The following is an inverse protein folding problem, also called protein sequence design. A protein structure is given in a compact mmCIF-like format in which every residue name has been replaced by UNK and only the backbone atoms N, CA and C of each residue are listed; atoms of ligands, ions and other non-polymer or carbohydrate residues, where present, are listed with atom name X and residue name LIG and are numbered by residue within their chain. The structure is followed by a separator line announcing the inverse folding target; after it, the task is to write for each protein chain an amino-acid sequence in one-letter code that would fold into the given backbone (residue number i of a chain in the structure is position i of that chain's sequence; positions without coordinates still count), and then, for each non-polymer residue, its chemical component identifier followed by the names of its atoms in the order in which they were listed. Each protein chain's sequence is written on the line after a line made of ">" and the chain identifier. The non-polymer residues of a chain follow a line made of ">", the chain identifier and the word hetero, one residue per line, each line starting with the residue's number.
data_IF_256622430139
#
_entry.id   IF_256622430139
#
_cell.length_a   1.000
_cell.length_b   1.000
_cell.length_c   1.000
_cell.angle_alpha   90.00
_cell.angle_beta   90.00
_cell.angle_gamma   90.00
#
_symmetry.space_group_name_H-M   'P 1'
#
loop_
_entity.id
_entity.type
_entity.pdbx_description
1 polymer ?
#
# COMPACT_ATOMS: atom_id res chain seq x y z
N UNK A 1 -11.75 -5.61 5.45
CA UNK A 1 -12.90 -4.81 4.40
C UNK A 1 -11.87 -3.32 4.20
N UNK A 2 -11.36 -2.69 3.11
CA UNK A 2 -10.59 -1.70 2.73
C UNK A 2 -11.68 -0.95 2.06
N UNK A 3 -11.40 0.33 2.47
CA UNK A 3 -12.03 1.74 2.18
C UNK A 3 -11.52 2.37 0.59
N UNK A 4 -10.69 2.29 0.44
CA UNK A 4 -9.72 2.05 -0.64
C UNK A 4 -8.93 1.23 -1.27
N UNK A 5 -9.20 1.24 -2.79
CA UNK A 5 -7.96 0.89 -3.42
C UNK A 5 -7.18 1.08 -4.47
N UNK A 6 -5.64 0.96 -4.35
CA UNK A 6 -5.02 1.27 -5.07
C UNK A 6 -4.34 0.32 -5.42
N UNK A 7 -4.41 0.52 -7.55
CA UNK A 7 -3.44 -0.40 -8.45
C UNK A 7 -2.36 0.48 -8.79
N UNK A 8 -0.97 -0.20 -8.87
CA UNK A 8 0.17 0.28 -8.88
C UNK A 8 1.04 0.76 -7.67
N UNK A 9 2.27 0.13 -7.53
CA UNK A 9 3.20 0.10 -6.08
C UNK A 9 4.12 0.80 -6.95
N UNK A 10 4.52 1.86 -7.53
CA UNK A 10 5.46 2.55 -8.14
C UNK A 10 5.84 3.66 -6.91
N UNK A 11 6.21 4.41 -7.22
CA UNK A 11 7.17 5.75 -6.07
C UNK A 11 6.38 6.76 -5.29
N UNK A 12 5.23 7.32 -6.09
CA UNK A 12 4.25 8.08 -5.62
C UNK A 12 2.80 7.20 -5.49
N UNK A 13 2.50 5.66 -5.89
CA UNK A 13 1.63 5.04 -5.66
C UNK A 13 1.78 4.41 -3.67
N UNK A 14 3.07 3.99 -3.37
CA UNK A 14 3.31 3.26 -2.19
C UNK A 14 3.20 5.02 -0.96
N UNK A 15 3.24 5.89 -1.69
CA UNK A 15 3.36 7.05 -0.78
C UNK A 15 2.26 7.17 -0.27
N UNK A 16 1.10 7.61 -1.22
CA UNK A 16 -0.27 7.91 -1.05
C UNK A 16 -0.70 6.79 -0.31
N UNK A 17 -0.29 5.74 -0.40
CA UNK A 17 -0.63 4.21 0.44
C UNK A 17 -0.66 4.87 1.70
N UNK A 18 0.35 5.11 2.02
CA UNK A 18 0.95 5.34 3.23
C UNK A 18 0.60 6.72 4.34
N UNK A 19 0.28 7.75 3.23
CA UNK A 19 -0.19 8.80 3.50
C UNK A 19 -1.90 8.31 3.89
N UNK A 20 -3.28 7.05 3.06
CA UNK A 20 -3.91 7.21 3.33
C UNK A 20 -4.15 6.59 4.50
N UNK A 21 -3.73 5.49 5.07
CA UNK A 21 -3.46 4.46 6.24
C UNK A 21 -2.74 5.57 7.44
N UNK A 22 -2.02 6.61 7.71
CA UNK A 22 -1.62 7.69 8.52
C UNK A 22 -2.93 8.65 8.75
N UNK A 23 -3.83 8.90 7.53
CA UNK A 23 -4.98 9.24 8.02
C UNK A 23 -6.44 8.46 8.36
N UNK A 24 -6.05 7.19 9.01
CA UNK A 24 -6.96 5.97 9.52
C UNK A 24 -7.84 5.15 8.39
N UNK A 25 -7.36 5.71 7.00
CA UNK A 25 -8.02 4.32 5.69
C UNK A 25 -7.58 2.98 5.94
N UNK A 26 -8.30 2.01 5.70
CA UNK A 26 -7.49 1.08 5.28
C UNK A 26 -7.41 0.76 3.40
N UNK A 27 -6.66 0.66 3.30
CA UNK A 27 -6.20 0.54 1.94
C UNK A 27 -5.82 -1.07 1.08
N UNK A 28 -6.22 -1.14 0.53
CA UNK A 28 -5.89 -2.64 -0.34
C UNK A 28 -5.14 -2.42 -1.40
N UNK A 29 -3.98 -2.61 -1.43
CA UNK A 29 -2.74 -2.44 -3.01
C UNK A 29 -3.00 -4.21 -3.64
N UNK A 30 -3.05 -3.50 -4.94
CA UNK A 30 -2.51 -4.48 -5.79
C UNK A 30 -1.37 -3.86 -7.00
N UNK A 31 -0.68 -4.90 -7.37
CA UNK A 31 0.15 -4.34 -8.58
C UNK A 31 0.62 -5.97 -9.26
N UNK A 32 0.62 -5.72 -10.69
CA UNK A 32 0.70 -6.41 -11.25
C UNK A 32 2.07 -7.33 -11.12
N UNK A 33 2.94 -6.89 -11.11
CA UNK A 33 3.97 -7.74 -10.50
C UNK A 33 4.34 -8.17 -9.17
N UNK A 34 3.91 -9.07 -8.54
CA UNK A 34 3.57 -9.01 -6.81
C UNK A 34 4.96 -9.15 -6.07
N UNK A 35 6.29 -9.29 -6.68
CA UNK A 35 7.28 -8.84 -5.67
C UNK A 35 7.27 -7.67 -5.14
N UNK A 36 6.91 -6.50 -6.02
CA UNK A 36 6.70 -5.18 -5.89
C UNK A 36 5.65 -4.69 -4.49
N UNK A 37 4.70 -5.53 -4.00
CA UNK A 37 4.05 -5.93 -2.98
C UNK A 37 4.26 -6.80 -2.05
N UNK A 38 5.31 -7.82 -1.81
CA UNK A 38 6.22 -8.17 -1.12
C UNK A 38 7.38 -6.97 -0.62
N UNK A 39 7.79 -6.43 -1.19
CA UNK A 39 8.81 -5.40 -1.28
C UNK A 39 8.62 -3.86 -0.58
N UNK A 40 6.83 -3.88 -0.67
CA UNK A 40 6.07 -2.73 0.36
C UNK A 40 5.73 -3.11 1.45
N UNK A 41 5.20 -4.53 1.42
CA UNK A 41 4.76 -4.96 3.06
C UNK A 41 5.96 -4.98 3.80
N UNK A 42 7.10 -5.35 2.98
CA UNK A 42 8.01 -5.92 4.21
C UNK A 42 8.99 -4.55 4.31
N UNK A 43 8.74 -3.11 3.50
CA UNK A 43 9.71 -2.84 3.53
C UNK A 43 9.03 -1.37 3.98
N UNK A 44 8.34 -0.43 3.48
CA UNK A 44 7.65 1.15 3.63
C UNK A 44 6.45 0.88 4.95
N UNK A 45 5.63 -0.49 4.14
CA UNK A 45 4.76 -0.29 5.03
C UNK A 45 4.66 -1.43 6.25
N UNK A 46 5.85 -1.83 6.31
CA UNK A 46 6.29 -2.65 7.47
C UNK A 46 5.29 -2.10 9.12
N UNK A 47 4.42 -3.46 9.53
CA UNK A 47 3.56 -2.99 10.73
C UNK A 47 2.31 -2.09 10.72
N UNK A 48 2.20 -2.16 9.65
CA UNK A 48 1.12 -1.22 9.12
C UNK A 48 -0.29 -2.24 8.89
N UNK A 49 -1.67 -2.01 8.62
CA UNK A 49 -2.84 -2.78 8.36
C UNK A 49 -3.33 -2.23 7.44
N UNK A 50 -2.24 -2.92 6.28
CA UNK A 50 -2.61 -2.48 4.56
C UNK A 50 -2.54 -3.59 3.82
#
# INVERSE_FOLDING_TARGET
>A
MADIGVIGLAVMGSNLVLNLDDHGYRVAVHNRTLSRIDEFLAGEAAGRDI
#
